data_IF_628922723650
#
_entry.id   IF_628922723650
#
_cell.length_a   1.000
_cell.length_b   1.000
_cell.length_c   1.000
_cell.angle_alpha   90.00
_cell.angle_beta   90.00
_cell.angle_gamma   90.00
#
_symmetry.space_group_name_H-M   'P 1'
#
loop_
_entity.id
_entity.type
_entity.pdbx_description
1 polymer ?
#
# COMPACT_ATOMS: atom_id res chain seq x y z
N UNK A 1 -12.89 0.17 -21.16
CA UNK A 1 -12.67 -1.16 -22.24
C UNK A 1 -14.53 -1.68 -23.02
N UNK A 2 -15.24 -2.65 -21.75
CA UNK A 2 -16.46 -3.19 -22.32
C UNK A 2 -17.66 -2.57 -22.56
N UNK A 3 -17.52 -1.65 -21.77
CA UNK A 3 -18.60 -0.37 -22.13
C UNK A 3 -18.57 0.49 -23.39
N UNK A 4 -17.11 1.08 -23.14
CA UNK A 4 -16.93 2.18 -24.48
C UNK A 4 -16.12 1.34 -25.50
N UNK A 5 -16.27 0.57 -25.25
CA UNK A 5 -15.52 -0.35 -27.00
C UNK A 5 -14.19 -0.03 -26.96
N UNK A 6 -13.30 0.54 -26.27
CA UNK A 6 -12.09 0.72 -26.30
C UNK A 6 -11.44 -0.89 -26.49
N UNK A 7 -10.72 -0.84 -27.64
CA UNK A 7 -9.52 -2.04 -28.09
C UNK A 7 -8.46 -1.47 -29.19
N UNK A 8 -7.67 -2.61 -29.10
CA UNK A 8 -6.18 -2.49 -29.71
C UNK A 8 -7.07 -2.46 -31.48
N UNK A 9 -6.60 -1.19 -32.13
CA UNK A 9 -7.23 -0.73 -33.20
C UNK A 9 -6.65 -2.35 -34.41
N UNK A 10 -5.72 -2.84 -34.41
CA UNK A 10 -5.51 -4.14 -34.85
C UNK A 10 -6.29 -5.46 -34.79
N UNK A 11 -7.15 -5.13 -33.81
CA UNK A 11 -7.95 -6.42 -33.29
C UNK A 11 -9.72 -6.17 -34.12
N UNK A 12 -10.31 -7.00 -34.33
CA UNK A 12 -11.76 -6.92 -34.09
C UNK A 12 -12.52 -6.37 -33.14
N UNK A 13 -12.64 -5.49 -33.33
CA UNK A 13 -13.37 -4.72 -31.94
C UNK A 13 -14.53 -4.96 -31.54
N UNK A 14 -15.85 -5.47 -31.79
CA UNK A 14 -17.18 -6.28 -31.54
C UNK A 14 -16.17 -7.29 -30.65
N UNK A 15 -15.33 -8.53 -31.46
CA UNK A 15 -14.93 -9.64 -31.00
C UNK A 15 -14.18 -9.55 -29.49
N UNK A 16 -13.24 -8.35 -29.43
CA UNK A 16 -12.79 -8.22 -28.63
C UNK A 16 -13.29 -7.52 -27.52
N UNK A 17 -14.34 -6.61 -27.40
CA UNK A 17 -15.62 -5.99 -26.42
C UNK A 17 -16.39 -7.02 -26.15
N UNK A 18 -17.08 -8.60 -26.09
CA UNK A 18 -17.88 -9.04 -26.37
C UNK A 18 -16.83 -9.75 -25.43
N UNK A 19 -15.82 -10.69 -25.79
CA UNK A 19 -15.20 -11.20 -24.96
C UNK A 19 -14.70 -10.62 -23.32
N UNK A 20 -14.08 -9.27 -23.14
CA UNK A 20 -14.27 -8.42 -22.34
C UNK A 20 -15.32 -8.25 -21.21
N UNK A 21 -16.71 -7.94 -22.04
CA UNK A 21 -18.27 -8.16 -21.09
C UNK A 21 -18.56 -9.36 -21.17
N UNK A 22 -18.27 -10.20 -21.31
CA UNK A 22 -18.43 -12.09 -20.67
C UNK A 22 -17.71 -12.22 -19.57
N UNK A 23 -16.22 -11.78 -19.50
CA UNK A 23 -15.21 -12.51 -18.45
C UNK A 23 -15.05 -11.11 -17.32
N UNK A 24 -16.18 -10.19 -17.65
CA UNK A 24 -16.71 -9.10 -16.70
C UNK A 24 -18.13 -9.56 -16.06
N UNK A 25 -19.24 -10.05 -17.19
CA UNK A 25 -20.16 -10.72 -16.49
C UNK A 25 -19.87 -12.17 -15.73
N UNK A 26 -19.33 -12.92 -16.55
CA UNK A 26 -19.01 -14.02 -15.78
C UNK A 26 -17.91 -13.98 -14.18
N UNK A 27 -17.67 -13.23 -14.14
CA UNK A 27 -16.63 -12.64 -12.49
C UNK A 27 -17.94 -12.09 -11.44
N UNK A 28 -18.50 -11.22 -12.16
CA UNK A 28 -19.55 -10.84 -11.54
C UNK A 28 -20.88 -11.74 -10.56
N UNK A 29 -21.10 -12.69 -11.53
CA UNK A 29 -21.89 -13.89 -11.21
C UNK A 29 -21.20 -15.02 -10.54
N UNK A 30 -19.75 -15.25 -10.54
CA UNK A 30 -19.11 -16.17 -9.40
C UNK A 30 -18.96 -15.27 -8.94
N UNK A 31 -18.66 -14.16 -8.17
CA UNK A 31 -18.28 -13.43 -7.47
C UNK A 31 -19.99 -13.87 -6.31
N UNK A 32 -21.09 -13.52 -6.84
CA UNK A 32 -22.16 -13.39 -6.34
C UNK A 32 -22.61 -14.63 -6.30
N UNK A 33 -22.26 -15.60 -6.72
CA UNK A 33 -22.78 -17.16 -6.15
C UNK A 33 -22.76 -18.04 -5.09
N UNK A 34 -23.66 -18.63 -4.46
CA UNK A 34 -23.96 -19.26 -2.92
C UNK A 34 -22.84 -20.62 -3.61
N UNK A 35 -22.63 -20.84 -4.85
CA UNK A 35 -21.56 -22.08 -4.44
C UNK A 35 -19.97 -22.21 -4.31
N UNK A 36 -19.45 -22.89 -3.05
CA UNK A 36 -18.37 -22.47 -2.94
C UNK A 36 -17.33 -22.96 -4.14
N UNK A 37 -17.90 -24.21 -4.90
CA UNK A 37 -16.67 -24.62 -6.31
C UNK A 37 -18.08 -24.27 -7.14
N UNK A 38 -16.86 -23.96 -8.55
CA UNK A 38 -17.62 -23.79 -9.74
C UNK A 38 -16.12 -24.08 -10.47
N UNK A 39 -17.41 -25.12 -12.00
CA UNK A 39 -16.50 -26.39 -12.78
C UNK A 39 -15.15 -26.54 -12.11
N UNK A 40 -14.91 -27.21 -10.62
CA UNK A 40 -13.97 -27.74 -10.38
C UNK A 40 -13.08 -26.55 -9.36
N UNK A 41 -13.24 -25.79 -9.79
CA UNK A 41 -12.57 -24.38 -9.15
C UNK A 41 -13.37 -23.91 -7.68
N UNK A 42 -12.75 -23.33 -6.27
CA UNK A 42 -13.09 -22.31 -5.63
C UNK A 42 -13.67 -21.11 -6.05
N UNK A 43 -14.50 -20.64 -5.94
CA UNK A 43 -15.47 -19.59 -6.06
C UNK A 43 -14.29 -18.33 -6.37
N UNK A 44 -14.00 -18.29 -4.89
CA UNK A 44 -12.93 -16.67 -5.01
C UNK A 44 -11.74 -17.28 -5.58
N UNK A 45 -10.98 -17.90 -5.73
CA UNK A 45 -9.78 -18.42 -6.35
C UNK A 45 -10.44 -17.81 -8.70
N UNK A 46 -11.28 -18.76 -8.61
CA UNK A 46 -12.15 -18.24 -10.12
C UNK A 46 -12.47 -16.50 -10.51
N UNK A 47 -13.17 -15.80 -9.10
CA UNK A 47 -13.48 -14.54 -9.06
C UNK A 47 -11.59 -13.60 -9.50
N UNK A 48 -11.10 -13.97 -8.46
CA UNK A 48 -9.58 -13.63 -8.64
C UNK A 48 -9.19 -13.85 -9.62
N UNK A 49 -8.98 -15.00 -10.36
CA UNK A 49 -8.42 -15.35 -11.52
C UNK A 49 -8.71 -14.36 -12.75
N UNK A 50 -10.16 -14.50 -12.90
CA UNK A 50 -10.93 -13.48 -13.68
C UNK A 50 -10.40 -11.73 -13.42
N UNK A 51 -10.76 -11.41 -12.66
CA UNK A 51 -9.78 -10.40 -12.07
C UNK A 51 -8.51 -9.95 -12.17
N UNK A 52 -7.20 -10.40 -12.33
CA UNK A 52 -6.37 -10.65 -12.74
C UNK A 52 -6.00 -10.16 -14.47
N UNK A 53 -6.95 -10.99 -14.73
CA UNK A 53 -7.06 -11.38 -16.58
C UNK A 53 -7.54 -10.11 -17.02
N UNK A 54 -8.62 -9.62 -16.56
CA UNK A 54 -9.34 -8.38 -16.76
C UNK A 54 -8.17 -6.64 -16.93
N UNK A 55 -7.43 -6.95 -15.44
CA UNK A 55 -6.95 -5.84 -15.09
C UNK A 55 -5.36 -5.93 -15.98
N UNK A 56 -5.09 -7.25 -16.28
CA UNK A 56 -3.33 -7.44 -16.87
C UNK A 56 -4.19 -7.44 -18.67
N UNK A 57 -5.08 -7.44 -19.03
CA UNK A 57 -5.17 -6.77 -20.36
C UNK A 57 -5.41 -5.81 -20.75
N UNK A 58 -5.41 -4.59 -19.57
CA UNK A 58 -4.85 -3.12 -19.54
C UNK A 58 -3.82 -3.10 -19.94
N UNK A 59 -2.91 -3.60 -18.84
CA UNK A 59 -1.87 -3.40 -18.73
C UNK A 59 -0.84 -3.48 -19.87
N UNK A 60 -1.63 -4.68 -20.33
CA UNK A 60 -0.76 -5.12 -21.99
C UNK A 60 -0.46 -4.59 -22.99
N UNK A 61 -1.79 -3.21 -23.33
CA UNK A 61 -1.94 -2.39 -24.00
C UNK A 61 -0.63 -1.03 -24.22
N UNK A 62 0.02 -1.11 -23.14
CA UNK A 62 1.36 -0.45 -23.08
C UNK A 62 2.54 -1.08 -22.95
N UNK A 63 2.05 -2.54 -22.61
CA UNK A 63 3.57 -3.12 -23.12
C UNK A 63 4.16 -3.58 -24.66
N UNK A 64 4.93 -2.69 -25.27
CA UNK A 64 5.34 -2.72 -26.86
C UNK A 64 6.09 -4.10 -27.38
N UNK A 65 6.18 -5.05 -26.51
CA UNK A 65 6.22 -6.10 -27.60
C UNK A 65 5.34 -7.25 -27.23
N UNK A 66 4.09 -6.99 -26.67
CA UNK A 66 2.94 -8.15 -26.86
C UNK A 66 1.97 -7.33 -27.81
N UNK A 67 1.44 -8.46 -27.85
CA UNK A 67 -0.10 -8.74 -29.02
C UNK A 67 -1.06 -7.76 -29.25
N UNK A 68 -0.94 -7.30 -27.57
CA UNK A 68 -2.27 -6.54 -27.82
C UNK A 68 -1.70 -4.63 -27.69
N UNK A 69 -0.50 -4.80 -28.04
CA UNK A 69 0.24 -3.16 -27.81
C UNK A 69 -0.73 -2.17 -28.57
N UNK A 70 -1.00 -1.30 -27.85
CA UNK A 70 -1.82 -0.35 -28.56
C UNK A 70 -1.59 0.86 -27.68
N UNK A 71 -0.68 1.58 -27.74
CA UNK A 71 -0.37 3.26 -26.50
C UNK A 71 -1.65 4.37 -26.77
N UNK A 72 -2.48 4.25 -28.11
CA UNK A 72 -3.49 4.68 -27.83
C UNK A 72 -4.79 4.71 -26.77
N UNK A 73 -5.26 2.88 -27.08
CA UNK A 73 -5.74 1.66 -26.39
C UNK A 73 -5.68 2.51 -25.36
N UNK A 74 -4.27 2.45 -24.58
CA UNK A 74 -3.77 2.85 -23.50
C UNK A 74 -4.10 3.97 -22.54
N UNK A 75 -3.67 4.97 -23.38
CA UNK A 75 -4.32 6.31 -23.11
C UNK A 75 -5.45 6.34 -23.46
N UNK A 76 -6.68 6.39 -23.85
CA UNK A 76 -7.66 6.24 -23.88
C UNK A 76 -8.52 5.87 -23.07
N UNK A 77 -8.21 4.50 -22.20
CA UNK A 77 -8.32 3.79 -21.35
C UNK A 77 -8.05 4.93 -19.43
N UNK A 78 -6.91 5.33 -19.63
CA UNK A 78 -6.25 6.18 -18.60
C UNK A 78 -7.07 7.71 -18.29
N UNK A 79 -6.87 8.58 -19.73
CA UNK A 79 -7.67 9.69 -19.69
C UNK A 79 -9.12 9.65 -19.52
N UNK A 80 -9.86 8.51 -20.15
CA UNK A 80 -11.00 8.63 -20.11
C UNK A 80 -11.60 8.47 -18.90
N UNK A 81 -11.18 7.59 -18.32
CA UNK A 81 -11.19 6.92 -16.32
C UNK A 81 -10.73 8.41 -15.68
N UNK A 82 -10.14 8.90 -15.89
CA UNK A 82 -9.50 10.27 -15.23
C UNK A 82 -10.54 11.56 -15.27
N UNK A 83 -10.63 11.51 -16.46
CA UNK A 83 -11.40 12.59 -16.99
C UNK A 83 -13.06 12.21 -16.13
N UNK A 84 -13.70 11.36 -16.20
CA UNK A 84 -15.00 10.95 -15.41
C UNK A 84 -14.96 10.66 -13.84
N UNK A 85 -13.76 10.63 -13.46
CA UNK A 85 -13.78 10.86 -11.96
C UNK A 85 -13.67 12.39 -11.90
N UNK A 86 -13.20 12.96 -12.37
CA UNK A 86 -12.71 14.53 -12.11
C UNK A 86 -14.35 15.16 -11.96
N UNK A 87 -15.03 14.83 -13.37
CA UNK A 87 -16.40 15.25 -13.62
C UNK A 87 -17.14 14.95 -12.26
N UNK A 88 -16.79 14.00 -11.48
CA UNK A 88 -17.75 13.57 -10.48
C UNK A 88 -17.01 14.64 -9.11
N UNK A 89 -15.66 14.35 -9.05
CA UNK A 89 -14.68 15.64 -8.30
C UNK A 89 -15.50 16.93 -8.09
N UNK A 90 -15.28 17.25 -9.64
CA UNK A 90 -16.23 18.95 -9.53
C UNK A 90 -17.35 19.29 -9.56
N UNK A 91 -18.51 17.86 -9.50
CA UNK A 91 -19.97 18.26 -9.54
C UNK A 91 -20.32 18.08 -7.72
N UNK A 92 -19.21 17.46 -7.32
CA UNK A 92 -19.45 17.21 -5.63
C UNK A 92 -18.39 18.37 -4.96
N UNK A 93 -17.53 19.01 -5.69
CA UNK A 93 -16.97 20.34 -4.93
C UNK A 93 -18.14 21.90 -5.09
N UNK A 94 -18.74 21.58 -6.23
CA UNK A 94 -20.03 22.49 -6.77
C UNK A 94 -20.80 22.60 -5.40
N UNK A 95 -21.32 21.32 -5.15
CA UNK A 95 -22.66 21.25 -4.23
C UNK A 95 -21.85 21.53 -2.88
N UNK A 96 -20.98 21.46 -2.57
CA UNK A 96 -19.83 22.06 -1.58
C UNK A 96 -20.05 20.64 -0.53
N UNK A 97 -19.91 19.46 -1.17
CA UNK A 97 -19.43 17.55 -0.63
C UNK A 97 -17.59 18.06 -0.75
N UNK A 98 -17.01 17.67 0.34
CA UNK A 98 -15.75 17.72 0.12
C UNK A 98 -14.67 16.57 -0.21
N UNK A 99 -14.29 16.50 -1.55
CA UNK A 99 -13.74 15.64 -1.66
C UNK A 99 -12.18 15.61 -1.11
N UNK A 100 -11.77 14.77 -0.30
CA UNK A 100 -10.71 14.23 0.51
C UNK A 100 -9.13 13.97 -0.23
N UNK A 101 -9.78 12.44 -1.19
CA UNK A 101 -9.26 11.82 -1.80
C UNK A 101 -9.19 11.41 -3.26
N UNK A 102 -8.60 11.94 -4.25
CA UNK A 102 -9.56 10.74 -5.75
C UNK A 102 -8.21 9.89 -5.85
N UNK A 103 -8.26 8.70 -6.38
CA UNK A 103 -7.45 8.10 -6.85
C UNK A 103 -7.47 7.16 -7.80
N UNK A 104 -7.15 6.67 -9.20
CA UNK A 104 -7.59 5.95 -10.42
C UNK A 104 -9.01 5.84 -10.52
N UNK A 105 -9.63 4.84 -9.49
CA UNK A 105 -10.82 4.56 -9.46
C UNK A 105 -11.67 4.73 -8.89
N UNK A 106 -11.39 5.19 -7.55
CA UNK A 106 -11.99 5.73 -6.13
C UNK A 106 -11.74 7.08 -6.00
N UNK A 107 -13.10 7.59 -5.22
CA UNK A 107 -12.60 8.70 -4.24
C UNK A 107 -13.21 8.68 -2.94
N UNK A 108 -12.59 9.53 -1.76
CA UNK A 108 -12.89 9.76 -0.59
C UNK A 108 -13.30 11.08 -0.48
N UNK A 109 -14.87 11.08 -0.37
CA UNK A 109 -15.50 12.54 0.37
C UNK A 109 -15.91 12.83 2.14
N UNK A 110 -16.21 13.47 1.92
CA UNK A 110 -16.76 14.04 3.36
C UNK A 110 -18.49 14.49 2.87
N UNK A 111 -19.13 13.82 3.83
CA UNK A 111 -20.56 13.83 3.55
C UNK A 111 -21.48 14.65 4.66
N UNK A 112 -21.77 15.65 4.77
CA UNK A 112 -22.59 15.85 6.17
C UNK A 112 -24.31 15.49 5.80
N UNK A 113 -24.79 15.15 6.85
CA UNK A 113 -26.33 14.31 7.19
C UNK A 113 -26.71 15.36 6.25
N UNK A 114 -26.92 16.67 6.13
CA UNK A 114 -27.61 17.97 5.37
C UNK A 114 -27.44 17.89 3.56
N UNK A 115 -26.17 16.58 3.12
CA UNK A 115 -25.83 17.16 1.97
C UNK A 115 -25.91 15.49 1.52
N UNK A 116 -26.39 14.56 2.27
CA UNK A 116 -26.78 13.33 1.80
C UNK A 116 -27.44 13.25 0.45
N UNK A 117 -28.50 13.99 0.37
CA UNK A 117 -29.88 13.93 -0.81
C UNK A 117 -28.96 13.95 -1.93
N UNK A 118 -28.25 15.67 -1.97
CA UNK A 118 -27.66 15.81 -2.80
C UNK A 118 -26.18 14.62 -3.46
N UNK A 119 -25.88 14.44 -2.47
CA UNK A 119 -24.55 13.76 -2.55
C UNK A 119 -25.18 12.41 -3.52
N UNK A 120 -26.53 11.55 -3.15
CA UNK A 120 -27.24 10.32 -3.82
C UNK A 120 -27.53 10.92 -5.07
N UNK A 121 -28.23 12.12 -4.92
CA UNK A 121 -28.25 12.45 -6.65
C UNK A 121 -27.18 12.63 -7.39
N UNK A 122 -26.17 13.34 -7.00
CA UNK A 122 -24.97 13.75 -7.80
C UNK A 122 -24.39 11.94 -8.61
N UNK A 123 -24.32 11.05 -7.51
CA UNK A 123 -24.01 9.56 -7.40
C UNK A 123 -24.72 9.26 -9.10
N UNK A 124 -26.56 8.94 -8.49
CA UNK A 124 -27.03 8.59 -9.55
C UNK A 124 -26.84 9.25 -10.63
N UNK A 125 -26.85 10.81 -10.72
CA UNK A 125 -26.32 11.42 -12.02
C UNK A 125 -24.81 11.35 -12.71
N UNK A 126 -24.52 10.68 -12.33
CA UNK A 126 -22.71 10.04 -12.61
C UNK A 126 -22.98 8.82 -13.35
N UNK A 127 -23.34 7.99 -12.52
CA UNK A 127 -23.80 6.50 -12.71
C UNK A 127 -24.13 6.51 -14.40
N UNK A 128 -25.40 7.46 -14.27
CA UNK A 128 -26.58 7.59 -15.31
C UNK A 128 -25.91 7.50 -17.13
N UNK A 129 -24.85 8.96 -16.50
CA UNK A 129 -24.45 9.65 -17.18
C UNK A 129 -23.36 8.79 -17.71
N UNK A 130 -22.23 8.65 -17.06
CA UNK A 130 -21.29 7.74 -17.84
C UNK A 130 -21.62 5.90 -17.95
N UNK A 131 -22.63 5.85 -17.34
CA UNK A 131 -22.79 4.03 -18.02
C UNK A 131 -21.95 3.28 -16.90
N UNK A 132 -21.13 3.78 -15.65
CA UNK A 132 -20.54 3.02 -15.07
C UNK A 132 -21.26 2.70 -12.99
N UNK A 133 -20.93 2.09 -12.59
CA UNK A 133 -21.42 1.58 -11.25
C UNK A 133 -20.49 2.27 -10.47
N UNK A 134 -20.74 2.93 -9.27
CA UNK A 134 -20.05 2.80 -8.00
C UNK A 134 -20.32 2.51 -6.64
N UNK A 135 -19.39 1.36 -5.89
CA UNK A 135 -19.96 1.30 -4.60
C UNK A 135 -19.42 2.13 -3.66
N UNK A 136 -20.33 2.39 -2.47
CA UNK A 136 -20.20 3.48 -1.53
C UNK A 136 -19.91 2.71 -0.24
N UNK A 137 -18.90 2.39 0.57
CA UNK A 137 -18.19 2.42 1.90
C UNK A 137 -18.31 3.42 3.01
N UNK A 138 -19.34 3.19 4.25
CA UNK A 138 -19.04 3.95 5.01
C UNK A 138 -17.71 3.68 6.34
N UNK A 139 -16.53 4.80 6.30
CA UNK A 139 -15.27 5.16 7.09
C UNK A 139 -15.82 5.48 8.25
N UNK A 140 -15.35 4.82 9.45
CA UNK A 140 -15.67 5.24 10.65
C UNK A 140 -14.14 6.26 10.74
N UNK A 141 -12.79 6.23 10.34
CA UNK A 141 -11.96 7.25 10.26
C UNK A 141 -10.70 6.55 9.21
N UNK A 142 -10.27 7.69 8.69
CA UNK A 142 -9.31 8.15 7.67
C UNK A 142 -8.04 8.71 8.32
N UNK A 143 -6.79 8.04 8.72
CA UNK A 143 -5.56 8.47 8.78
C UNK A 143 -4.58 8.73 7.49
N UNK A 144 -4.58 9.32 6.61
CA UNK A 144 -3.60 9.66 5.71
C UNK A 144 -2.74 10.18 5.57
N UNK A 145 -1.79 10.35 5.11
CA UNK A 145 -0.04 10.57 4.84
C UNK A 145 -0.04 11.15 3.18
N UNK A 146 -0.52 10.64 2.27
CA UNK A 146 -0.83 10.45 1.25
C UNK A 146 -1.91 9.65 0.66
N UNK A 147 -2.22 9.20 -1.05
CA UNK A 147 -3.75 8.26 -1.51
C UNK A 147 -2.74 7.09 -2.05
N UNK A 148 -1.50 6.73 -1.17
CA UNK A 148 -0.92 5.20 -1.06
C UNK A 148 -0.46 4.76 0.31
N UNK A 149 -0.77 5.91 1.49
CA UNK A 149 -0.54 5.73 2.28
C UNK A 149 -1.15 6.45 3.76
N UNK A 150 -1.85 5.54 3.56
CA UNK A 150 -2.99 5.52 5.24
C UNK A 150 -3.84 4.27 5.46
N UNK A 151 -3.86 4.37 6.77
CA UNK A 151 -5.16 3.48 7.48
C UNK A 151 -6.28 4.20 7.30
N UNK A 152 -6.96 3.35 7.10
CA UNK A 152 -8.98 3.40 7.23
C UNK A 152 -9.31 2.75 8.03
N UNK A 153 -10.41 3.10 8.78
CA UNK A 153 -11.09 1.83 9.55
C UNK A 153 -12.98 1.81 8.83
N UNK A 154 -13.76 0.87 8.39
CA UNK A 154 -14.75 0.45 7.88
C UNK A 154 -15.80 0.12 8.98
N UNK A 155 -17.08 0.72 8.75
CA UNK A 155 -17.89 0.17 9.24
C UNK A 155 -18.54 -0.53 8.43
N UNK A 156 -18.32 -1.79 8.78
CA UNK A 156 -19.05 -3.56 8.17
C UNK A 156 -19.87 -3.82 9.14
N UNK A 157 -21.42 -4.43 8.42
CA UNK A 157 -21.85 -5.12 8.91
C UNK A 157 -21.91 -6.43 9.12
N UNK A 158 -21.29 -7.69 10.66
CA UNK A 158 -21.08 -9.14 10.31
C UNK A 158 -22.54 -9.44 9.73
N UNK A 159 -21.99 -10.64 8.64
CA UNK A 159 -23.40 -11.68 7.75
C UNK A 159 -23.98 -12.57 8.59
N UNK A 160 -23.03 -13.02 9.68
CA UNK A 160 -23.54 -14.21 10.83
C UNK A 160 -24.28 -13.39 11.90
N UNK A 161 -23.86 -12.16 12.89
CA UNK A 161 -24.16 -11.59 14.08
C UNK A 161 -25.13 -10.82 13.53
N UNK A 162 -24.96 -9.64 12.24
CA UNK A 162 -25.95 -8.54 11.92
C UNK A 162 -25.23 -7.26 12.67
N UNK A 163 -24.21 -7.74 13.56
CA UNK A 163 -23.60 -6.73 14.42
C UNK A 163 -22.74 -5.62 13.83
N UNK A 164 -22.56 -4.21 13.94
CA UNK A 164 -21.83 -3.36 13.53
C UNK A 164 -19.84 -3.79 13.79
N UNK A 165 -19.37 -3.86 13.32
CA UNK A 165 -18.00 -4.43 12.91
C UNK A 165 -17.05 -2.96 12.23
N UNK A 166 -15.73 -2.82 13.04
CA UNK A 166 -14.73 -2.11 12.39
C UNK A 166 -13.55 -3.44 11.50
N UNK A 167 -13.97 -2.57 10.64
CA UNK A 167 -12.56 -3.58 9.72
C UNK A 167 -11.36 -2.57 9.03
N UNK A 168 -10.06 -2.65 9.26
CA UNK A 168 -8.81 -1.90 9.04
C UNK A 168 -7.96 -2.63 8.12
N UNK A 169 -7.98 -1.47 6.74
CA UNK A 169 -7.64 -1.43 5.83
C UNK A 169 -6.37 0.05 6.21
N UNK A 170 -5.11 -1.08 5.72
CA UNK A 170 -3.75 -0.40 5.72
C UNK A 170 -3.21 -0.14 3.80
N UNK A 171 -2.80 0.56 4.16
CA UNK A 171 -2.08 0.96 2.64
C UNK A 171 -0.35 1.80 3.28
N UNK A 172 0.55 1.06 2.26
CA UNK A 172 1.87 1.79 2.30
C UNK A 172 2.73 1.60 3.96
N UNK A 173 3.70 2.36 4.61
CA UNK A 173 4.25 2.81 5.30
C UNK A 173 3.50 2.06 6.57
N UNK A 174 1.99 2.11 6.53
CA UNK A 174 0.74 1.81 7.58
C UNK A 174 0.59 0.31 7.73
N UNK A 175 1.09 -0.23 7.03
CA UNK A 175 0.56 -1.22 6.55
C UNK A 175 1.87 -2.77 7.02
N UNK A 176 1.80 -3.19 8.53
CA UNK A 176 2.98 -3.78 9.25
C UNK A 176 3.36 -4.68 8.43
N UNK A 177 2.56 -5.35 7.79
CA UNK A 177 2.52 -6.59 6.30
C UNK A 177 2.90 -6.76 5.75
N UNK A 178 3.15 -5.51 4.83
CA UNK A 178 3.44 -4.83 3.53
C UNK A 178 3.76 -5.86 2.42
N UNK A 179 5.13 -6.75 2.99
CA UNK A 179 5.34 -7.82 1.95
C UNK A 179 5.51 -8.98 2.86
N UNK A 180 4.67 -9.20 3.92
CA UNK A 180 4.10 -10.36 4.55
C UNK A 180 4.68 -11.95 3.25
N UNK A 181 3.80 -11.66 2.09
CA UNK A 181 3.71 -12.99 0.99
C UNK A 181 4.71 -12.97 0.30
N UNK A 182 5.28 -12.11 0.25
CA UNK A 182 6.51 -11.84 -0.68
C UNK A 182 8.08 -11.51 -0.02
N UNK A 183 9.04 -12.73 0.22
CA UNK A 183 10.23 -12.86 0.82
C UNK A 183 11.11 -12.18 0.03
N UNK A 184 10.74 -11.90 -1.26
CA UNK A 184 12.21 -11.39 -1.86
C UNK A 184 11.88 -9.73 -1.54
N UNK A 185 10.96 -9.56 -1.29
CA UNK A 185 10.76 -8.12 -1.17
C UNK A 185 11.27 -7.17 0.26
N UNK A 186 10.71 -8.45 1.39
CA UNK A 186 11.61 -8.64 2.69
C UNK A 186 10.25 -7.74 3.68
N UNK A 187 10.21 -7.54 4.66
CA UNK A 187 9.71 -6.84 5.68
C UNK A 187 10.33 -5.44 6.50
N UNK A 188 9.63 -4.63 5.83
CA UNK A 188 10.45 -3.03 6.11
C UNK A 188 9.72 -2.47 7.87
N UNK A 189 10.37 -3.19 8.77
CA UNK A 189 10.12 -2.61 10.17
C UNK A 189 8.78 -2.84 10.52
N UNK A 190 8.24 -3.77 10.78
CA UNK A 190 6.77 -4.21 10.85
C UNK A 190 6.11 -2.89 12.28
N UNK A 191 7.45 -3.10 13.50
CA UNK A 191 6.96 -2.03 14.42
C UNK A 191 6.76 -0.68 14.31
N UNK A 192 7.11 -0.68 13.01
CA UNK A 192 7.24 1.24 12.75
C UNK A 192 5.65 1.43 12.33
N UNK A 193 5.44 0.50 12.01
CA UNK A 193 3.84 0.62 11.42
C UNK A 193 2.35 0.36 12.54
N UNK A 194 2.69 -0.70 13.29
CA UNK A 194 2.26 -0.95 14.79
C UNK A 194 2.36 0.36 15.43
N UNK A 195 3.67 0.95 15.77
CA UNK A 195 3.66 1.31 17.03
C UNK A 195 2.39 3.51 15.76
N UNK A 196 2.26 3.19 15.19
CA UNK A 196 1.24 4.82 14.21
C UNK A 196 0.65 3.92 14.57
N UNK A 197 0.19 2.88 14.13
CA UNK A 197 -1.59 2.41 14.41
C UNK A 197 -2.06 2.85 15.86
N UNK A 198 -1.53 2.25 16.68
CA UNK A 198 -1.30 2.41 18.40
C UNK A 198 -1.82 3.71 18.58
N UNK A 199 -0.71 4.61 17.92
CA UNK A 199 -0.80 5.91 18.42
C UNK A 199 -1.79 6.51 18.32
N UNK A 200 -2.67 6.25 16.60
CA UNK A 200 -3.73 7.40 16.31
C UNK A 200 -4.77 6.40 16.80
N UNK A 201 -5.29 4.86 16.57
CA UNK A 201 -6.32 4.61 16.64
C UNK A 201 -6.58 4.36 18.51
N UNK A 202 -5.32 4.01 18.87
CA UNK A 202 -5.49 3.26 20.51
C UNK A 202 -5.11 4.69 21.64
N UNK A 203 -4.14 5.79 20.80
CA UNK A 203 -3.95 7.08 21.86
C UNK A 203 -2.91 6.15 22.72
N UNK A 204 -1.74 4.83 22.55
CA UNK A 204 -0.56 4.36 23.19
C UNK A 204 0.53 5.71 22.28
N UNK A 205 0.93 6.22 23.45
CA UNK A 205 2.36 6.70 23.00
C UNK A 205 3.56 5.51 22.53
N UNK A 206 4.57 6.30 21.33
CA UNK A 206 4.94 5.54 20.42
C UNK A 206 6.35 4.63 21.11
N UNK A 207 6.40 5.33 22.07
CA UNK A 207 7.87 4.72 22.92
C UNK A 207 7.29 3.54 23.74
N UNK A 208 5.85 3.41 23.58
CA UNK A 208 5.44 2.43 25.15
C UNK A 208 5.26 1.20 24.23
N UNK A 209 4.45 1.28 22.82
CA UNK A 209 4.44 0.29 21.86
C UNK A 209 6.20 0.07 21.12
N UNK A 210 7.03 0.50 21.08
CA UNK A 210 8.14 0.22 20.63
C UNK A 210 8.84 -0.94 22.22
N UNK A 211 8.85 0.29 23.19
CA UNK A 211 9.20 -0.83 24.40
C UNK A 211 8.62 -2.71 24.80
N UNK A 212 7.34 -2.45 24.63
CA UNK A 212 6.60 -3.49 24.70
C UNK A 212 6.61 -5.47 23.89
N UNK A 213 7.45 -4.14 22.52
CA UNK A 213 7.76 -5.42 21.85
C UNK A 213 8.71 -6.67 22.29
N UNK A 214 8.46 -7.85 22.41
CA UNK A 214 9.34 -8.80 23.00
C UNK A 214 9.67 -9.50 21.58
N UNK A 215 9.17 -9.14 20.56
CA UNK A 215 9.10 -9.75 19.29
C UNK A 215 10.75 -8.77 18.44
N UNK A 216 11.98 -9.36 18.25
CA UNK A 216 13.33 -8.71 17.18
C UNK A 216 12.76 -8.89 16.30
N UNK A 217 11.77 -9.58 15.79
CA UNK A 217 11.55 -9.78 13.63
C UNK A 217 10.96 -8.58 13.61
N UNK A 218 9.93 -7.54 14.38
CA UNK A 218 9.02 -7.13 13.81
C UNK A 218 10.35 -5.19 13.65
N UNK A 219 11.51 -5.52 14.42
CA UNK A 219 12.38 -4.19 14.36
C UNK A 219 13.03 -4.32 13.55
N UNK A 220 13.22 -5.64 12.50
CA UNK A 220 13.82 -6.03 10.98
C UNK A 220 13.42 -5.36 9.81
N UNK A 221 14.41 -4.98 9.22
CA UNK A 221 14.28 -4.79 7.72
C UNK A 221 15.26 -5.53 6.71
N UNK A 222 14.57 -5.89 5.54
CA UNK A 222 15.69 -6.80 4.80
C UNK A 222 15.92 -6.14 3.58
N UNK A 223 17.27 -6.42 3.20
CA UNK A 223 17.70 -5.93 2.28
C UNK A 223 18.32 -7.19 1.11
N UNK A 224 18.21 -7.05 -0.10
CA UNK A 224 18.65 -7.89 -1.33
C UNK A 224 19.61 -7.02 -2.15
N UNK A 225 20.70 -7.82 -2.05
CA UNK A 225 22.07 -7.11 -2.89
C UNK A 225 21.61 -7.73 -4.35
N UNK A 226 22.15 -7.37 -5.29
CA UNK A 226 22.23 -8.10 -7.05
C UNK A 226 23.42 -9.17 -6.61
N UNK A 227 22.96 -9.93 -8.01
CA UNK A 227 23.88 -10.95 -8.00
C UNK A 227 25.49 -10.73 -7.99
N UNK A 228 25.95 -9.88 -8.08
CA UNK A 228 27.05 -9.25 -8.63
C UNK A 228 27.46 -8.95 -7.31
N UNK A 229 27.05 -8.76 -5.89
CA UNK A 229 27.40 -8.61 -4.74
C UNK A 229 27.14 -9.56 -3.90
N UNK A 230 27.72 -9.81 -2.58
CA UNK A 230 27.60 -10.41 -1.52
C UNK A 230 27.69 -9.35 -0.53
N UNK A 231 27.63 -10.06 0.93
CA UNK A 231 27.31 -9.24 2.02
C UNK A 231 28.33 -9.57 2.84
N UNK A 232 29.15 -8.26 3.49
CA UNK A 232 29.95 -8.93 4.57
C UNK A 232 29.18 -7.65 5.42
N UNK A 233 29.87 -8.32 6.72
CA UNK A 233 29.07 -7.92 8.27
C UNK A 233 30.79 -7.67 8.59
N UNK A 234 31.05 -6.67 9.81
CA UNK A 234 32.45 -6.23 10.12
C UNK A 234 31.88 -5.94 11.22
N UNK A 235 33.18 -6.45 12.25
CA UNK A 235 32.96 -5.93 13.67
C UNK A 235 34.50 -5.60 14.08
N UNK A 236 34.82 -4.56 14.97
CA UNK A 236 36.01 -4.31 15.92
C UNK A 236 35.81 -5.57 17.44
N UNK A 237 36.79 -6.17 17.34
CA UNK A 237 36.88 -7.32 18.08
C UNK A 237 38.35 -7.35 18.85
N UNK A 238 38.31 -6.82 20.09
CA UNK A 238 39.96 -6.70 20.29
C UNK A 238 40.99 -5.72 19.45
N UNK A 239 40.37 -4.72 19.15
CA UNK A 239 40.59 -3.92 18.17
C UNK A 239 41.66 -4.57 16.78
N UNK A 240 41.32 -6.02 15.98
CA UNK A 240 40.66 -6.78 15.16
C UNK A 240 39.67 -6.44 14.68
N UNK A 241 39.90 -6.14 13.00
CA UNK A 241 38.48 -6.57 11.96
C UNK A 241 38.22 -8.01 12.07
N UNK A 242 37.15 -8.36 12.23
CA UNK A 242 36.41 -9.48 12.30
C UNK A 242 35.47 -9.15 10.84
N UNK A 243 35.47 -9.96 9.80
CA UNK A 243 34.64 -9.89 8.35
C UNK A 243 34.11 -11.38 8.65
N UNK A 244 32.38 -11.47 8.64
CA UNK A 244 31.93 -12.83 8.27
C UNK A 244 30.92 -12.22 6.76
N UNK A 245 31.19 -13.00 6.23
CA UNK A 245 30.32 -12.91 4.83
C UNK A 245 29.12 -13.73 5.18
N UNK A 246 27.88 -12.99 4.54
CA UNK A 246 26.54 -13.23 5.02
C UNK A 246 25.95 -13.24 3.60
N UNK A 247 24.45 -14.35 3.94
CA UNK A 247 23.40 -14.25 2.54
C UNK A 247 23.42 -12.91 1.45
N UNK A 248 23.18 -12.85 0.12
CA UNK A 248 22.77 -11.58 -0.37
C UNK A 248 21.72 -10.94 -0.18
N UNK A 249 20.62 -11.78 0.44
CA UNK A 249 19.37 -11.38 1.52
C UNK A 249 19.24 -11.38 2.79
N UNK A 250 19.75 -10.46 3.00
CA UNK A 250 20.33 -9.90 4.86
C UNK A 250 18.90 -9.44 5.12
N UNK A 251 18.78 -9.53 6.60
CA UNK A 251 17.91 -9.13 7.47
C UNK A 251 18.60 -8.97 8.93
N UNK A 252 17.94 -7.56 8.96
CA UNK A 252 18.75 -6.62 10.42
C UNK A 252 18.13 -6.10 11.28
N UNK A 253 18.30 -5.55 12.31
CA UNK A 253 17.76 -4.50 13.31
C UNK A 253 18.92 -3.39 13.41
N UNK A 254 18.37 -1.98 13.54
CA UNK A 254 19.31 -0.99 14.21
C UNK A 254 19.55 -1.36 15.77
N UNK A 255 20.48 -1.40 16.23
CA UNK A 255 21.22 -1.32 17.58
C UNK A 255 22.40 -0.38 17.83
N UNK A 256 22.47 0.29 18.95
CA UNK A 256 23.61 0.97 19.50
C UNK A 256 24.52 0.36 19.29
N UNK A 257 25.07 -0.71 19.60
CA UNK A 257 26.82 -1.97 19.84
C UNK A 257 26.41 -2.79 18.37
N UNK A 258 26.25 -2.32 17.18
CA UNK A 258 26.36 -3.21 16.20
C UNK A 258 27.92 -3.71 15.24
N UNK A 259 27.09 -4.31 14.53
CA UNK A 259 27.94 -4.24 13.17
C UNK A 259 28.11 -3.21 12.15
N UNK A 260 28.87 -3.21 11.40
CA UNK A 260 28.52 -2.38 10.15
C UNK A 260 28.32 -3.66 9.27
N UNK A 261 27.31 -3.44 7.96
CA UNK A 261 26.77 -4.12 7.26
C UNK A 261 27.03 -3.44 5.69
N UNK A 262 28.24 -3.72 4.74
CA UNK A 262 28.46 -3.65 3.38
C UNK A 262 28.26 -4.70 1.93
N UNK A 263 27.74 -4.13 0.91
CA UNK A 263 27.72 -4.90 0.31
C UNK A 263 29.18 -4.69 -0.83
N UNK A 264 29.55 -5.83 -1.01
CA UNK A 264 30.66 -6.31 -2.09
C UNK A 264 31.06 -6.02 -3.15
N UNK A 265 30.90 -5.83 -4.37
CA UNK A 265 31.31 -6.44 -5.41
C UNK A 265 32.22 -7.59 -5.66
N UNK A 266 31.58 -8.57 -6.51
CA UNK A 266 32.61 -9.69 -6.28
C UNK A 266 33.85 -10.14 -7.21
N UNK A 267 33.71 -8.82 -8.36
CA UNK A 267 35.06 -8.90 -9.49
C UNK A 267 35.94 -7.81 -8.74
N UNK A 268 35.36 -6.60 -8.30
CA UNK A 268 35.94 -4.83 -8.64
C UNK A 268 36.19 -4.74 -6.80
N UNK A 269 35.75 -5.61 -6.25
CA UNK A 269 35.80 -5.41 -4.45
C UNK A 269 35.32 -4.13 -3.92
N UNK A 270 34.86 -3.04 -4.83
CA UNK A 270 34.40 -1.98 -4.51
C UNK A 270 33.37 -2.07 -2.87
N UNK A 271 32.99 -1.71 -2.31
CA UNK A 271 32.09 -1.35 -0.99
C UNK A 271 31.50 -0.53 -0.82
N UNK A 272 30.21 -0.92 -0.83
CA UNK A 272 29.28 0.37 -0.35
C UNK A 272 27.93 0.18 1.12
N UNK A 273 27.99 0.60 2.00
CA UNK A 273 27.49 0.58 3.29
C UNK A 273 26.20 0.30 2.91
N UNK A 274 25.24 -0.85 3.99
CA UNK A 274 24.11 -0.92 3.99
C UNK A 274 23.52 -0.22 5.59
N UNK A 275 22.15 -0.32 5.40
CA UNK A 275 21.72 0.82 6.33
C UNK A 275 22.12 1.96 6.44
N UNK A 276 22.40 2.98 5.81
CA UNK A 276 23.04 4.04 5.61
C UNK A 276 24.09 4.04 6.49
N UNK A 277 25.02 3.60 7.01
CA UNK A 277 25.74 3.31 7.75
C UNK A 277 25.67 3.08 9.38
N UNK A 278 24.48 2.58 9.68
CA UNK A 278 24.80 2.32 11.22
C UNK A 278 25.11 1.23 11.23
N UNK A 279 25.04 0.93 12.73
CA UNK A 279 25.39 -0.01 13.27
C UNK A 279 24.28 -0.54 13.39
N UNK A 280 24.03 -2.10 12.87
CA UNK A 280 22.86 -3.28 12.60
C UNK A 280 23.46 -4.41 13.12
N UNK A 281 22.79 -5.35 13.93
CA UNK A 281 22.93 -6.51 14.02
C UNK A 281 22.09 -7.47 13.21
N UNK A 282 22.71 -8.28 12.21
CA UNK A 282 22.38 -9.60 11.55
C UNK A 282 21.58 -10.54 11.97
N UNK A 283 20.07 -10.97 11.56
CA UNK A 283 19.39 -12.08 12.14
C UNK A 283 18.91 -12.48 11.00
N UNK A 284 19.53 -13.93 10.36
CA UNK A 284 19.23 -14.55 9.17
C UNK A 284 18.69 -15.66 9.47
N UNK A 285 19.00 -16.14 10.65
CA UNK A 285 18.33 -17.52 10.84
C UNK A 285 17.12 -17.21 12.64
N UNK A 286 16.12 -18.52 12.91
CA UNK A 286 15.87 -18.40 14.04
C UNK A 286 16.51 -18.06 14.68
N UNK A 287 17.25 -18.90 15.57
CA UNK A 287 18.72 -19.18 16.14
C UNK A 287 19.02 -18.04 16.66
N UNK A 288 19.57 -16.98 15.72
CA UNK A 288 19.52 -15.69 16.60
C UNK A 288 18.73 -14.48 16.44
N UNK A 289 17.48 -15.13 16.88
CA UNK A 289 16.85 -14.33 17.56
C UNK A 289 16.26 -14.48 19.09
N UNK A 290 17.16 -15.47 19.56
CA UNK A 290 17.02 -15.52 21.05
C UNK A 290 18.19 -14.98 21.76
N UNK A 291 18.77 -14.04 21.09
CA UNK A 291 20.35 -13.32 21.77
C UNK A 291 19.25 -12.24 22.95
N UNK A 292 19.82 -12.66 24.07
CA UNK A 292 19.04 -12.13 25.29
C UNK A 292 19.78 -10.62 25.72
N UNK A 293 20.82 -9.86 25.34
CA UNK A 293 20.69 -8.80 24.82
C UNK A 293 20.65 -7.73 23.57
N UNK A 294 19.67 -7.76 23.57
CA UNK A 294 19.05 -6.78 22.12
C UNK A 294 19.12 -5.32 22.68
N UNK A 295 20.60 -4.72 22.32
CA UNK A 295 20.56 -3.29 22.50
C UNK A 295 19.94 -2.54 21.16
N UNK A 296 18.65 -2.98 21.18
CA UNK A 296 17.59 -2.46 20.26
C UNK A 296 17.80 -0.09 20.57
N UNK A 297 18.23 0.06 18.97
CA UNK A 297 18.23 1.69 19.00
C UNK A 297 16.83 2.11 18.55
N UNK A 298 16.42 2.37 20.02
CA UNK A 298 14.64 2.87 19.91
C UNK A 298 14.49 4.09 19.50
N UNK A 299 15.70 5.30 19.34
CA UNK A 299 15.39 6.51 19.16
C UNK A 299 15.72 6.36 17.13
N UNK A 300 16.15 5.25 16.86
CA UNK A 300 16.07 5.21 15.79
C UNK A 300 14.34 5.10 14.93
N UNK A 301 13.74 3.87 15.79
CA UNK A 301 12.29 3.43 15.57
C UNK A 301 11.43 4.61 15.63
N UNK A 302 11.49 5.16 16.94
CA UNK A 302 11.17 6.01 17.37
C UNK A 302 10.59 7.32 15.92
N UNK A 303 12.20 7.68 15.67
CA UNK A 303 12.33 8.86 14.39
C UNK A 303 11.53 8.29 13.43
N UNK A 304 11.61 7.31 12.92
CA UNK A 304 10.39 6.42 11.90
C UNK A 304 9.19 6.84 11.83
N UNK A 305 9.00 6.71 13.20
CA UNK A 305 7.32 6.78 13.45
C UNK A 305 7.34 8.05 13.52
N UNK A 306 8.11 8.70 13.47
CA UNK A 306 7.63 10.32 13.29
C UNK A 306 7.54 10.84 11.96
N UNK A 307 8.77 10.26 11.06
CA UNK A 307 8.71 10.32 9.65
C UNK A 307 6.92 10.25 8.79
N UNK A 308 6.80 9.25 9.54
CA UNK A 308 4.65 9.03 9.07
C UNK A 308 3.62 10.17 10.04
N UNK A 309 4.27 10.37 11.12
CA UNK A 309 3.56 11.13 12.33
C UNK A 309 3.18 12.73 11.27
N UNK A 310 4.93 12.97 11.16
CA UNK A 310 4.26 14.88 11.31
C UNK A 310 4.05 15.18 9.81
N UNK A 311 4.21 14.59 8.77
CA UNK A 311 3.55 15.21 7.64
C UNK A 311 1.88 14.45 7.94
N UNK A 312 1.41 13.89 8.19
CA UNK A 312 -0.16 14.53 8.73
C UNK A 312 -0.23 15.34 9.60
N UNK A 313 0.09 15.28 10.94
CA UNK A 313 0.45 16.10 11.89
C UNK A 313 0.48 17.98 11.32
N UNK A 314 0.99 18.08 10.69
CA UNK A 314 1.55 19.76 10.11
C UNK A 314 0.90 19.77 8.61
N UNK A 315 0.20 18.73 8.21
CA UNK A 315 -0.60 18.87 6.91
C UNK A 315 0.31 19.37 5.71
N UNK A 316 1.83 18.90 5.96
CA UNK A 316 2.96 18.29 4.82
C UNK A 316 2.53 17.44 4.08
N UNK A 317 2.57 17.51 2.67
CA UNK A 317 2.78 16.36 1.62
C UNK A 317 4.53 16.42 1.24
N UNK A 318 4.76 15.00 1.60
CA UNK A 318 6.13 14.41 1.40
C UNK A 318 6.21 14.70 -0.37
N UNK A 319 6.89 15.94 -0.89
CA UNK A 319 7.34 15.64 -2.36
C UNK A 319 8.15 14.31 -2.52
N UNK A 320 7.92 13.84 -3.42
CA UNK A 320 8.92 12.03 -3.82
C UNK A 320 10.39 12.82 -4.32
N UNK A 321 11.57 12.34 -3.48
CA UNK A 321 13.18 12.08 -3.39
C UNK A 321 13.50 13.07 -4.65
N UNK A 322 13.92 14.32 -3.86
CA UNK A 322 14.56 15.18 -4.73
C UNK A 322 13.75 16.55 -3.70
N UNK A 323 13.81 17.47 -2.65
CA UNK A 323 13.63 18.73 -2.48
C UNK A 323 11.92 19.41 -1.69
N UNK A 324 12.09 19.22 -0.39
CA UNK A 324 10.87 19.49 0.53
C UNK A 324 10.19 20.71 0.21
N UNK A 325 9.61 20.86 -0.37
CA UNK A 325 8.60 22.47 -0.38
C UNK A 325 7.88 22.29 0.13
N UNK A 326 7.71 22.99 1.68
CA UNK A 326 6.71 23.25 2.83
C UNK A 326 5.55 23.96 2.21
N UNK A 327 4.17 23.36 1.68
CA UNK A 327 3.12 24.21 1.78
C UNK A 327 2.15 24.30 2.58
N UNK A 328 2.59 24.89 3.49
CA UNK A 328 1.39 25.33 4.79
C UNK A 328 0.08 25.47 4.42
N UNK A 329 -0.92 24.09 4.30
CA UNK A 329 -2.11 24.25 4.42
C UNK A 329 -2.53 23.41 5.82
N UNK A 330 -3.19 24.05 6.08
CA UNK A 330 -4.17 23.96 7.45
C UNK A 330 -4.10 21.89 7.62
N UNK A 331 -3.70 21.71 8.34
CA UNK A 331 -3.58 20.17 8.70
C UNK A 331 -5.21 19.86 9.03
N UNK A 332 -5.41 18.68 7.92
CA UNK A 332 -6.68 17.98 7.57
C UNK A 332 -6.23 16.98 9.10
N UNK A 333 -6.08 17.15 10.15
CA UNK A 333 -6.37 15.90 11.37
C UNK A 333 -8.04 16.23 11.54
N UNK A 334 -8.91 15.26 10.79
CA UNK A 334 -10.29 15.64 11.57
C UNK A 334 -10.00 13.92 11.50
N UNK A 335 -10.18 13.96 13.17
CA UNK A 335 -11.20 12.89 13.83
C UNK A 335 -12.52 13.17 13.89
N UNK A 336 -13.37 11.99 12.35
CA UNK A 336 -14.11 12.35 12.09
C UNK A 336 -15.26 12.52 13.54
N UNK A 337 -15.31 12.39 14.73
CA UNK A 337 -16.07 12.03 15.59
C UNK A 337 -15.58 12.51 17.12
N UNK A 338 -15.82 14.27 16.90
CA UNK A 338 -15.98 14.49 18.57
C UNK A 338 -17.21 14.62 18.72
N UNK A 339 -17.87 13.53 19.49
CA UNK A 339 -19.09 13.13 20.51
C UNK A 339 -19.50 11.83 20.41
#
# INVERSE_FOLDING_TARGET
MAYYGVAPKHMVKSAFRNLIQWMKDTRVEVKHSNEAVIDGIPRDVFALVLKIVINAIYGKFGFEQGPLYDRLATLQVTVNGQLMLLMLCEELELNNIQVISANTDGLMVKVYEDKKDDFDRIINWWQTTTGMSMDADVLHCLIARDVNNYLAQFRIKNKKTGALELEDEFKGDFNPLMYANDLQKGYSMPIVAEAVYQYFINNVPIMTTLQNSNNILDFCMTQNVGRQFHVEETKVVNGKLQTKVCQRYVRFYVTNNGYTVEKVHNVTGERSRLAAGMQVCVINSLDDADIVSRNINYKYYYNKCYDIINPIKLGITPKGKGKTQIRKKAGMYNRLFDD
#
